data_IF_599614379442
#
_entry.id   IF_599614379442
#
_cell.length_a   1.000
_cell.length_b   1.000
_cell.length_c   1.000
_cell.angle_alpha   90.00
_cell.angle_beta   90.00
_cell.angle_gamma   90.00
#
_symmetry.space_group_name_H-M   'P 1'
#
loop_
_entity.id
_entity.type
_entity.pdbx_description
1 polymer ?
#
# COMPACT_ATOMS: atom_id res chain seq x y z
N UNK A 1 24.87 -26.05 35.95
CA UNK A 1 24.99 -25.60 34.97
C UNK A 1 23.81 -25.53 34.09
N UNK A 2 23.34 -24.61 33.45
CA UNK A 2 21.87 -24.50 32.15
C UNK A 2 21.12 -24.11 32.77
N UNK A 3 20.75 -22.94 32.75
CA UNK A 3 19.34 -22.27 32.37
C UNK A 3 19.56 -20.86 32.23
N UNK A 4 20.16 -20.50 30.98
CA UNK A 4 20.59 -19.25 30.67
C UNK A 4 20.15 -19.67 29.16
N UNK A 5 19.74 -20.49 28.61
CA UNK A 5 19.71 -20.91 26.69
C UNK A 5 18.46 -20.35 26.70
N UNK A 6 17.19 -20.43 27.42
CA UNK A 6 16.00 -20.15 27.37
C UNK A 6 15.83 -18.56 26.75
N UNK A 7 16.60 -17.65 27.25
CA UNK A 7 16.00 -16.23 26.82
C UNK A 7 16.43 -15.49 25.50
N UNK A 8 17.65 -16.63 24.85
CA UNK A 8 17.57 -16.18 23.08
C UNK A 8 16.55 -16.15 22.30
N UNK A 9 16.18 -17.60 22.18
CA UNK A 9 15.34 -17.46 21.81
C UNK A 9 13.54 -16.62 21.04
N UNK A 10 13.16 -16.29 22.41
CA UNK A 10 12.42 -14.89 23.25
C UNK A 10 12.46 -13.56 22.54
N UNK A 11 13.84 -13.31 22.54
CA UNK A 11 14.39 -12.16 22.09
C UNK A 11 14.32 -12.00 20.15
N UNK A 12 15.18 -13.44 19.70
CA UNK A 12 14.55 -13.68 18.13
C UNK A 12 13.48 -13.80 17.67
N UNK A 13 12.49 -14.23 18.43
CA UNK A 13 10.53 -13.98 18.01
C UNK A 13 10.34 -12.29 17.62
N UNK A 14 10.49 -11.47 18.87
CA UNK A 14 10.29 -10.13 18.87
C UNK A 14 10.99 -9.59 17.88
N UNK A 15 11.67 -9.81 17.48
CA UNK A 15 12.72 -9.44 16.21
C UNK A 15 12.00 -9.71 14.50
N UNK A 16 11.47 -10.45 14.63
CA UNK A 16 10.87 -11.40 13.49
C UNK A 16 9.12 -10.95 13.72
N UNK A 17 8.58 -10.20 14.69
CA UNK A 17 7.55 -9.28 14.97
C UNK A 17 7.16 -7.95 13.94
N UNK A 18 8.28 -7.28 14.08
CA UNK A 18 8.34 -6.07 12.96
C UNK A 18 8.28 -6.36 11.89
N UNK A 19 6.53 -6.49 11.40
CA UNK A 19 5.91 -5.87 10.17
C UNK A 19 6.91 -5.98 9.02
N UNK A 20 7.08 -6.93 8.13
CA UNK A 20 8.57 -6.36 7.12
C UNK A 20 7.93 -4.95 6.69
N UNK A 21 8.49 -4.13 6.80
CA UNK A 21 8.72 -3.38 6.03
C UNK A 21 8.33 -3.18 4.61
N UNK A 22 7.41 -2.99 4.18
CA UNK A 22 6.82 -3.06 2.67
C UNK A 22 7.45 -1.74 1.34
N UNK A 23 8.58 -1.90 0.33
CA UNK A 23 8.80 -0.98 -0.41
C UNK A 23 6.97 -0.66 -1.29
N UNK A 24 7.18 0.54 -1.50
CA UNK A 24 5.93 0.29 -2.37
C UNK A 24 5.88 1.29 -3.39
N UNK A 25 5.23 1.60 -5.11
CA UNK A 25 5.31 2.73 -5.66
C UNK A 25 4.53 3.64 -4.83
N UNK A 26 5.32 4.98 -5.34
CA UNK A 26 4.50 6.51 -4.28
C UNK A 26 4.20 7.11 -6.22
N UNK A 27 2.73 7.39 -6.37
CA UNK A 27 2.92 8.48 -7.50
C UNK A 27 1.38 9.13 -7.20
N UNK A 28 1.52 10.44 -6.74
CA UNK A 28 0.57 11.81 -7.06
C UNK A 28 -0.57 11.61 -7.82
N UNK A 29 0.10 11.10 -9.14
CA UNK A 29 -1.33 11.01 -9.93
C UNK A 29 -0.97 10.14 -10.99
N UNK A 30 -1.67 9.33 -11.40
CA UNK A 30 -1.22 8.26 -12.65
C UNK A 30 -2.45 8.61 -13.69
N UNK A 31 -2.36 8.00 -14.96
CA UNK A 31 -3.70 7.67 -16.25
C UNK A 31 -3.96 6.59 -16.18
N UNK A 32 -5.16 6.20 -16.50
CA UNK A 32 -6.11 5.05 -17.37
C UNK A 32 -5.14 3.83 -17.48
N UNK A 33 -3.45 4.16 -18.43
CA UNK A 33 -2.85 3.29 -18.67
C UNK A 33 -1.70 2.72 -17.23
N UNK A 34 -2.10 3.57 -16.24
CA UNK A 34 -1.46 3.06 -15.17
C UNK A 34 0.08 3.86 -14.95
N UNK A 35 0.55 4.58 -16.20
CA UNK A 35 1.31 5.16 -16.14
C UNK A 35 1.74 6.70 -15.09
N UNK A 36 2.29 6.94 -14.21
CA UNK A 36 2.59 7.90 -13.54
C UNK A 36 3.25 9.09 -14.24
N UNK A 37 2.24 9.86 -13.82
CA UNK A 37 2.26 11.36 -14.54
C UNK A 37 2.81 12.49 -13.77
N UNK A 38 2.86 12.67 -12.45
CA UNK A 38 3.41 13.35 -11.42
C UNK A 38 3.52 12.48 -10.41
N UNK A 39 5.14 13.35 -9.33
CA UNK A 39 5.51 12.85 -7.97
C UNK A 39 5.95 11.07 -8.02
N UNK A 40 6.51 10.51 -8.83
CA UNK A 40 6.89 9.23 -8.83
C UNK A 40 8.26 8.75 -8.41
N UNK A 41 7.85 8.24 -7.00
CA UNK A 41 9.17 7.92 -5.95
C UNK A 41 8.47 6.61 -5.53
N UNK A 42 9.46 5.80 -4.85
CA UNK A 42 9.01 4.60 -3.76
C UNK A 42 9.13 4.94 -2.37
N UNK A 43 8.21 4.72 -1.66
CA UNK A 43 8.02 4.81 0.18
C UNK A 43 8.20 3.49 0.82
N UNK A 44 8.74 3.51 1.77
CA UNK A 44 8.48 2.33 2.60
C UNK A 44 7.22 2.47 3.77
N UNK A 45 6.72 1.33 4.20
CA UNK A 45 5.56 1.42 5.02
C UNK A 45 6.37 1.64 6.23
N UNK A 46 5.81 2.48 7.00
CA UNK A 46 5.58 2.27 8.28
C UNK A 46 4.65 1.58 9.73
N UNK A 47 4.80 0.95 10.73
CA UNK A 47 3.66 0.22 11.48
C UNK A 47 2.16 0.75 11.43
N UNK A 48 1.39 -0.44 10.46
CA UNK A 48 -0.20 -0.13 10.37
C UNK A 48 -0.22 0.08 8.72
N UNK A 49 1.21 0.80 8.14
CA UNK A 49 0.55 1.38 6.80
C UNK A 49 1.04 -0.02 5.75
N UNK A 50 0.23 -0.01 4.72
CA UNK A 50 0.70 -0.83 3.44
C UNK A 50 0.71 -0.39 2.41
N UNK A 51 1.59 -0.88 1.56
CA UNK A 51 0.91 -0.19 0.16
C UNK A 51 -1.14 0.12 -0.61
N UNK A 52 -0.69 1.30 -1.33
CA UNK A 52 -2.21 1.36 -1.31
C UNK A 52 -2.62 2.39 -2.75
N UNK A 53 -3.68 1.79 -3.29
CA UNK A 53 -3.83 2.87 -4.54
C UNK A 53 -5.16 3.23 -4.30
N UNK A 54 -5.45 4.91 -4.83
CA UNK A 54 -6.95 5.50 -4.98
C UNK A 54 -7.13 5.54 -6.46
N UNK A 55 -8.41 5.31 -6.80
CA UNK A 55 -8.81 5.12 -8.15
C UNK A 55 -10.32 5.85 -8.39
N UNK A 56 -10.22 6.85 -9.06
CA UNK A 56 -11.38 8.16 -9.08
C UNK A 56 -11.65 7.43 -10.60
N UNK A 57 -13.24 7.20 -11.30
CA UNK A 57 -13.74 6.68 -12.04
C UNK A 57 -15.23 7.49 -11.55
N UNK A 58 -15.68 7.63 -13.32
CA UNK A 58 -16.74 8.64 -13.66
C UNK A 58 -18.21 7.50 -12.93
N UNK A 59 -19.59 7.72 -13.08
CA UNK A 59 -20.22 7.05 -12.81
C UNK A 59 -20.76 6.00 -14.02
N UNK A 60 -20.38 6.19 -15.10
CA UNK A 60 -20.47 5.75 -16.65
C UNK A 60 -18.73 4.90 -16.43
N UNK A 61 -18.24 4.67 -15.51
CA UNK A 61 -16.58 3.58 -15.35
C UNK A 61 -15.55 4.27 -16.33
N UNK A 62 -15.76 5.46 -16.41
CA UNK A 62 -14.58 6.57 -17.11
C UNK A 62 -13.62 6.38 -16.50
N UNK A 63 -12.76 6.16 -16.84
CA UNK A 63 -11.34 6.44 -15.62
C UNK A 63 -10.94 8.31 -15.59
N UNK A 64 -10.54 8.90 -14.52
CA UNK A 64 -10.68 9.97 -13.98
C UNK A 64 -8.97 10.73 -14.05
N UNK A 65 -8.60 9.87 -12.95
CA UNK A 65 -6.98 9.37 -12.54
C UNK A 65 -6.85 8.48 -11.09
N UNK A 66 -5.86 8.04 -10.93
CA UNK A 66 -5.78 7.42 -9.98
C UNK A 66 -4.04 7.94 -8.96
N UNK A 67 -3.96 7.46 -7.78
CA UNK A 67 -2.83 7.81 -6.82
C UNK A 67 -2.01 6.51 -6.10
N UNK A 68 -0.73 6.42 -5.76
CA UNK A 68 -0.55 5.16 -5.49
C UNK A 68 0.40 5.90 -3.65
N UNK A 69 0.27 4.88 -2.94
CA UNK A 69 1.00 5.44 -1.53
C UNK A 69 1.51 4.21 -0.69
N UNK A 70 2.29 4.74 0.09
CA UNK A 70 2.12 3.78 1.65
C UNK A 70 0.76 4.65 2.50
N UNK A 71 0.56 3.87 2.89
CA UNK A 71 -1.07 4.37 3.68
C UNK A 71 -1.24 3.46 4.80
N UNK A 72 -1.81 4.34 6.01
CA UNK A 72 -3.08 3.27 6.89
C UNK A 72 -4.00 3.39 5.66
N UNK A 73 -4.43 2.33 5.64
CA UNK A 73 -5.41 1.53 4.11
C UNK A 73 -6.46 0.65 4.47
N UNK A 74 -8.13 1.23 4.37
CA UNK A 74 -9.17 0.87 4.65
C UNK A 74 -9.34 0.45 3.29
N UNK A 75 -10.03 -0.51 2.76
CA UNK A 75 -10.63 -0.65 1.34
C UNK A 75 -11.65 -0.45 1.28
N UNK A 76 -12.30 0.89 0.63
CA UNK A 76 -13.81 1.05 0.42
C UNK A 76 -14.01 1.57 -0.94
N UNK A 77 -14.96 1.90 -1.41
CA UNK A 77 -15.43 2.52 -2.71
C UNK A 77 -16.69 3.85 -2.01
N UNK A 78 -16.64 4.81 -2.62
CA UNK A 78 -17.40 5.61 -1.95
C UNK A 78 -18.17 6.07 -3.22
N UNK A 79 -19.09 7.24 -3.48
CA UNK A 79 -19.59 7.81 -4.29
C UNK A 79 -19.55 9.60 -4.15
N UNK A 80 -18.91 9.94 -4.76
CA UNK A 80 -19.27 11.46 -4.29
C UNK A 80 -19.53 12.50 -5.78
N UNK A 81 -20.57 12.61 -5.70
CA UNK A 81 -21.32 13.03 -6.62
C UNK A 81 -21.71 12.04 -7.74
N UNK A 82 -21.21 12.32 -8.98
CA UNK A 82 -20.60 11.86 -10.51
C UNK A 82 -19.57 11.15 -10.60
N UNK A 83 -18.40 11.06 -9.48
CA UNK A 83 -17.80 10.33 -9.27
C UNK A 83 -17.76 8.90 -8.18
N UNK A 84 -16.76 8.09 -8.61
CA UNK A 84 -16.51 6.96 -7.59
C UNK A 84 -14.94 6.72 -7.01
N UNK A 85 -15.14 6.25 -6.43
CA UNK A 85 -13.47 6.70 -5.48
C UNK A 85 -13.73 5.68 -4.71
N UNK A 86 -12.24 4.74 -5.43
CA UNK A 86 -11.94 2.98 -4.90
C UNK A 86 -10.92 3.05 -4.59
N UNK A 87 -10.74 2.83 -3.23
CA UNK A 87 -9.01 2.74 -2.14
C UNK A 87 -9.27 1.26 -2.29
N UNK A 88 -7.87 0.93 -2.64
CA UNK A 88 -6.70 -0.35 -3.02
C UNK A 88 -5.87 -0.63 -2.02
N UNK A 89 -5.77 -1.89 -1.05
CA UNK A 89 -5.10 -2.25 -0.23
C UNK A 89 -4.18 -3.29 0.04
N UNK A 90 -3.40 -3.42 0.17
CA UNK A 90 -1.84 -4.41 -0.99
C UNK A 90 -0.88 -4.88 0.34
N UNK A 91 -0.79 -5.56 1.36
CA UNK A 91 0.07 -6.31 2.08
C UNK A 91 0.79 -7.27 2.26
N UNK A 92 0.61 -7.82 0.35
CA UNK A 92 1.19 -8.95 -0.03
C UNK A 92 2.75 -8.97 -0.03
N UNK A 93 3.51 -8.09 -0.94
CA UNK A 93 4.81 -8.46 -1.56
C UNK A 93 5.56 -6.49 -2.05
N UNK A 94 6.31 -6.60 -1.81
CA UNK A 94 6.87 -5.64 -2.51
C UNK A 94 6.32 -4.53 -3.94
N UNK A 95 5.93 -3.64 -3.93
CA UNK A 95 5.56 -3.07 -5.27
C UNK A 95 4.08 -3.13 -5.93
N UNK A 96 3.53 -4.49 -4.50
CA UNK A 96 2.13 -4.62 -4.67
C UNK A 96 1.42 -3.76 -5.01
N UNK A 97 1.13 -2.50 -5.03
CA UNK A 97 0.53 -1.53 -5.53
C UNK A 97 0.27 -1.15 -6.97
N UNK A 98 1.29 -1.91 -8.03
CA UNK A 98 1.38 -1.32 -9.51
C UNK A 98 -0.02 -1.77 -9.90
N UNK A 99 -0.57 -1.06 -10.91
CA UNK A 99 -1.62 -0.97 -11.46
C UNK A 99 -1.47 -1.99 -12.80
N UNK A 100 -0.70 -2.20 -13.34
CA UNK A 100 -0.80 -3.36 -14.56
C UNK A 100 0.50 -4.10 -14.05
N UNK A 101 0.13 -5.70 -14.54
CA UNK A 101 1.37 -6.48 -14.16
C UNK A 101 1.34 -7.75 -15.51
#
# INVERSE_FOLDING_TARGET
MGKHILLLPLGLSLLMSSLLALQCFRCESFDSTGLCQFGRYKCQTYPGEVCAFVIITTRDGKFVYGNQSCAECNATTVEHGSLIVSTNCFSATPFCNMVHR
#
